data_IF_737507420885
#
_entry.id   IF_737507420885
#
_cell.length_a   1.000
_cell.length_b   1.000
_cell.length_c   1.000
_cell.angle_alpha   90.00
_cell.angle_beta   90.00
_cell.angle_gamma   90.00
#
_symmetry.space_group_name_H-M   'P 1'
#
loop_
_entity.id
_entity.type
_entity.pdbx_description
1 polymer ?
#
# COMPACT_ATOMS: atom_id res chain seq x y z
N UNK A 1 11.39 54.23 -13.25
CA UNK A 1 12.36 53.10 -13.98
C UNK A 1 11.50 52.11 -12.96
N UNK A 2 10.53 51.35 -13.87
CA UNK A 2 10.21 49.92 -13.22
C UNK A 2 10.37 48.79 -13.05
N UNK A 3 10.76 48.14 -12.15
CA UNK A 3 11.55 46.80 -12.56
C UNK A 3 10.72 45.75 -12.45
N UNK A 4 10.26 45.90 -13.56
CA UNK A 4 9.13 44.56 -14.07
C UNK A 4 10.11 43.31 -13.91
N UNK A 5 9.97 42.56 -12.47
CA UNK A 5 10.96 41.50 -12.56
C UNK A 5 9.45 40.10 -13.00
N UNK A 6 10.04 39.76 -14.00
CA UNK A 6 9.34 38.82 -14.86
C UNK A 6 8.98 37.41 -13.66
N UNK A 7 7.88 37.02 -13.18
CA UNK A 7 7.27 36.09 -12.56
C UNK A 7 7.62 35.02 -13.80
N UNK A 8 8.73 34.73 -13.30
CA UNK A 8 9.00 33.07 -13.80
C UNK A 8 7.85 31.89 -13.73
N UNK A 9 7.36 31.42 -14.56
CA UNK A 9 5.63 30.95 -14.63
C UNK A 9 6.58 29.70 -14.39
N UNK A 10 5.69 29.48 -12.90
CA UNK A 10 6.46 28.13 -12.07
C UNK A 10 5.65 26.89 -12.87
N UNK A 11 4.78 26.61 -14.11
CA UNK A 11 4.44 25.55 -14.29
C UNK A 11 5.28 25.36 -15.76
N UNK A 12 5.81 25.48 -15.96
CA UNK A 12 6.92 25.54 -17.43
C UNK A 12 7.98 24.13 -16.80
N UNK A 13 7.25 23.37 -16.55
CA UNK A 13 7.83 21.98 -16.48
C UNK A 13 8.84 21.58 -17.60
N UNK A 14 10.27 21.31 -17.29
CA UNK A 14 11.04 20.86 -18.10
C UNK A 14 10.97 19.48 -18.89
N UNK A 15 10.37 18.99 -19.90
CA UNK A 15 9.70 17.89 -20.71
C UNK A 15 11.28 16.37 -20.19
N UNK A 16 12.20 17.46 -20.46
CA UNK A 16 13.59 15.92 -20.22
C UNK A 16 13.65 15.97 -18.59
N UNK A 17 13.09 16.61 -17.62
CA UNK A 17 13.10 16.95 -16.20
C UNK A 17 11.93 15.62 -15.70
N UNK A 18 11.10 16.05 -16.60
CA UNK A 18 9.64 14.96 -16.56
C UNK A 18 9.80 13.74 -16.78
N UNK A 19 10.43 13.11 -17.85
CA UNK A 19 10.63 12.39 -18.37
C UNK A 19 11.26 10.62 -17.74
N UNK A 20 12.83 11.84 -16.79
CA UNK A 20 13.72 11.23 -16.26
C UNK A 20 12.99 11.21 -15.07
N UNK A 21 11.66 11.44 -14.07
CA UNK A 21 11.51 11.29 -13.10
C UNK A 21 10.35 10.29 -12.82
N UNK A 22 9.74 10.22 -14.13
CA UNK A 22 8.95 9.32 -14.79
C UNK A 22 9.10 8.29 -15.12
N UNK A 23 10.47 7.22 -16.22
CA UNK A 23 11.52 6.48 -16.07
C UNK A 23 11.69 6.54 -14.21
N UNK A 24 12.32 7.42 -13.36
CA UNK A 24 12.81 6.96 -12.24
C UNK A 24 11.51 6.32 -11.83
N UNK A 25 10.56 7.06 -11.25
CA UNK A 25 9.56 6.30 -10.67
C UNK A 25 8.80 4.67 -10.86
N UNK A 26 8.77 4.62 -11.56
CA UNK A 26 8.38 3.81 -12.91
C UNK A 26 9.73 2.27 -12.41
N UNK A 27 10.83 2.52 -12.43
CA UNK A 27 11.73 1.74 -11.99
C UNK A 27 11.64 1.14 -10.53
N UNK A 28 11.62 2.80 -9.70
CA UNK A 28 11.85 2.09 -8.18
C UNK A 28 9.99 1.21 -7.97
N UNK A 29 8.55 1.07 -8.86
CA UNK A 29 8.23 0.37 -8.77
C UNK A 29 7.93 -0.98 -9.02
N UNK A 30 8.96 -0.96 -10.27
CA UNK A 30 9.07 -2.53 -10.20
C UNK A 30 10.64 -2.99 -9.50
N UNK A 31 11.58 -2.70 -8.97
CA UNK A 31 12.02 -3.21 -7.58
C UNK A 31 10.86 -3.24 -6.73
N UNK A 32 9.82 -2.70 -6.58
CA UNK A 32 9.13 -2.92 -5.30
C UNK A 32 8.56 -4.62 -5.69
N UNK A 33 7.89 -4.52 -6.85
CA UNK A 33 7.50 -5.70 -7.78
C UNK A 33 8.27 -7.01 -7.69
N UNK A 34 9.83 -6.83 -7.80
CA UNK A 34 10.61 -7.68 -8.19
C UNK A 34 10.91 -8.18 -6.75
N UNK A 35 11.17 -7.17 -5.85
CA UNK A 35 11.15 -7.56 -4.16
C UNK A 35 10.23 -8.47 -3.64
N UNK A 36 8.99 -8.06 -3.94
CA UNK A 36 7.33 -8.60 -2.89
C UNK A 36 7.44 -10.29 -3.90
N UNK A 37 8.17 -10.60 -5.05
CA UNK A 37 7.92 -11.83 -5.78
C UNK A 37 9.51 -12.71 -4.99
N UNK A 38 10.00 -11.72 -4.82
CA UNK A 38 11.10 -12.88 -4.12
C UNK A 38 11.62 -12.90 -2.78
N UNK A 39 10.35 -12.40 -2.35
CA UNK A 39 10.21 -12.45 -0.79
C UNK A 39 8.95 -12.99 -0.09
N UNK A 40 8.19 -12.84 -1.00
CA UNK A 40 6.69 -13.58 -0.89
C UNK A 40 7.07 -15.32 -0.15
N UNK A 41 6.24 -15.73 1.11
CA UNK A 41 5.85 -16.91 1.59
C UNK A 41 4.77 -17.58 1.28
N UNK A 42 3.96 -16.56 0.72
CA UNK A 42 2.52 -17.57 0.24
C UNK A 42 2.59 -17.83 -1.06
N UNK A 43 2.16 -19.01 -1.65
CA UNK A 43 1.97 -19.09 -2.54
C UNK A 43 1.23 -18.57 -4.07
N UNK A 44 0.51 -17.78 -3.14
CA UNK A 44 -0.96 -16.74 -3.45
C UNK A 44 0.16 -15.79 -4.33
N UNK A 45 1.02 -14.98 -3.81
CA UNK A 45 2.25 -14.17 -3.92
C UNK A 45 3.16 -15.06 -4.49
N UNK A 46 3.86 -15.67 -4.50
CA UNK A 46 5.17 -16.32 -5.31
C UNK A 46 4.81 -16.67 -6.39
N UNK A 47 3.59 -17.64 -6.59
CA UNK A 47 3.54 -18.59 -7.75
C UNK A 47 2.65 -17.61 -8.79
N UNK A 48 0.96 -17.66 -8.36
CA UNK A 48 0.13 -16.79 -9.11
C UNK A 48 -0.17 -15.62 -9.26
N UNK A 49 1.31 -14.63 -8.17
CA UNK A 49 1.49 -12.88 -8.65
C UNK A 49 0.09 -12.66 -7.99
N UNK A 50 -0.79 -12.55 -7.18
CA UNK A 50 -2.04 -12.08 -7.22
C UNK A 50 -1.85 -11.20 -6.29
N UNK A 51 -0.91 -9.77 -6.49
CA UNK A 51 -0.56 -8.77 -5.76
C UNK A 51 -0.24 -7.52 -6.90
N UNK A 52 -0.24 -6.44 -6.43
CA UNK A 52 0.31 -5.04 -7.30
C UNK A 52 0.93 -3.89 -6.51
N UNK A 53 1.81 -3.19 -6.70
CA UNK A 53 2.56 -1.72 -6.10
C UNK A 53 1.88 -0.76 -6.83
N UNK A 54 1.84 0.44 -6.41
CA UNK A 54 2.41 1.43 -6.71
C UNK A 54 2.43 2.56 -5.95
N UNK A 55 2.61 3.64 -6.57
CA UNK A 55 2.82 4.89 -5.98
C UNK A 55 2.04 6.03 -5.83
N UNK A 56 1.74 6.72 -4.70
CA UNK A 56 0.34 7.85 -5.07
C UNK A 56 0.85 8.83 -4.60
N UNK A 57 0.61 9.86 -4.96
CA UNK A 57 1.15 11.10 -4.35
C UNK A 57 0.54 11.54 -3.40
N UNK A 58 0.97 12.68 -2.47
CA UNK A 58 -0.12 13.09 -1.10
C UNK A 58 -1.40 13.63 -1.31
N UNK A 59 -1.83 14.35 -2.75
CA UNK A 59 -2.74 14.71 -2.99
C UNK A 59 -4.04 13.32 -3.57
N UNK A 60 -3.26 11.84 -3.09
CA UNK A 60 -3.82 10.94 -3.47
C UNK A 60 -4.41 10.56 -4.98
N UNK A 61 -3.19 10.98 -5.84
CA UNK A 61 -3.17 10.64 -7.12
C UNK A 61 -2.45 9.59 -7.93
N UNK A 62 -3.11 8.69 -8.59
CA UNK A 62 -2.10 7.68 -8.91
C UNK A 62 -1.16 8.06 -10.07
N UNK A 63 0.35 8.26 -9.62
CA UNK A 63 1.69 8.28 -10.14
C UNK A 63 2.48 7.47 -10.88
N UNK A 64 2.85 6.64 -10.04
CA UNK A 64 3.27 5.54 -10.90
C UNK A 64 2.81 4.02 -10.75
N UNK A 65 2.37 3.27 -11.08
CA UNK A 65 1.45 2.02 -11.30
C UNK A 65 2.71 0.91 -11.65
N UNK A 66 2.54 -0.24 -11.06
CA UNK A 66 3.84 -1.15 -11.29
C UNK A 66 2.72 -2.73 -12.14
N UNK A 67 3.91 -3.15 -12.41
CA UNK A 67 2.78 -4.99 -13.09
C UNK A 67 1.96 -5.51 -12.00
N UNK A 68 1.58 -5.81 -12.27
CA UNK A 68 0.61 -6.85 -11.48
C UNK A 68 -0.93 -6.42 -11.86
N UNK A 69 -1.65 -7.39 -11.02
CA UNK A 69 -3.26 -6.71 -11.22
C UNK A 69 -4.10 -5.95 -11.49
N UNK A 70 -5.25 -5.60 -12.68
CA UNK A 70 -5.27 -4.25 -12.66
C UNK A 70 -6.12 -3.21 -11.64
N UNK A 71 -7.11 -4.28 -11.15
CA UNK A 71 -7.99 -3.78 -10.36
C UNK A 71 -7.69 -3.66 -9.14
N UNK A 72 -6.49 -4.42 -8.63
CA UNK A 72 -5.77 -3.65 -7.43
C UNK A 72 -5.58 -2.46 -6.96
N UNK A 73 -4.92 -1.87 -8.21
CA UNK A 73 -4.21 -0.57 -8.50
C UNK A 73 -5.58 0.29 -8.88
N UNK A 74 -6.36 0.42 -9.32
CA UNK A 74 -7.73 1.30 -9.50
C UNK A 74 -7.74 1.79 -8.19
N UNK A 75 -8.02 1.26 -6.70
CA UNK A 75 -8.66 1.14 -5.55
C UNK A 75 -7.56 2.73 -5.05
N UNK A 76 -6.13 2.81 -5.40
CA UNK A 76 -5.07 3.15 -5.12
C UNK A 76 -5.67 4.41 -4.25
N UNK A 77 -5.90 5.00 -5.07
CA UNK A 77 -6.32 6.86 -4.93
C UNK A 77 -7.21 6.78 -3.84
N UNK A 78 -8.63 6.07 -3.88
CA UNK A 78 -9.25 5.82 -2.66
C UNK A 78 -8.93 5.31 -1.42
N UNK A 79 -7.85 4.21 -1.46
CA UNK A 79 -7.57 4.03 -0.22
C UNK A 79 -6.58 5.11 0.64
N UNK A 80 -5.64 5.36 0.02
CA UNK A 80 -4.99 6.62 -0.13
C UNK A 80 -5.61 7.92 0.93
N UNK A 81 -6.50 7.89 0.29
CA UNK A 81 -7.58 9.44 0.37
C UNK A 81 -8.82 8.63 1.86
N UNK A 82 -8.90 7.82 2.00
CA UNK A 82 -9.15 7.33 3.76
C UNK A 82 -8.14 7.64 4.31
N UNK A 83 -6.76 6.99 4.25
CA UNK A 83 -5.74 7.04 5.24
C UNK A 83 -5.42 8.38 5.31
N UNK A 84 -5.41 9.76 4.71
CA UNK A 84 -5.62 10.78 4.91
C UNK A 84 -6.93 11.13 5.90
N UNK A 85 -7.65 11.12 5.32
CA UNK A 85 -8.97 10.97 6.27
C UNK A 85 -9.26 11.07 7.37
N UNK A 86 -8.77 9.77 8.00
CA UNK A 86 -8.70 8.75 9.35
C UNK A 86 -7.46 9.62 10.20
N UNK A 87 -5.92 9.39 9.52
CA UNK A 87 -4.97 9.99 10.41
C UNK A 87 -4.54 11.16 9.71
N UNK A 88 -4.73 12.40 10.52
CA UNK A 88 -4.53 13.58 10.34
C UNK A 88 -3.08 14.26 10.64
N UNK A 89 -2.38 12.98 11.38
CA UNK A 89 -0.48 13.16 11.83
C UNK A 89 0.32 12.06 11.08
N UNK A 90 0.61 11.88 9.87
CA UNK A 90 0.99 10.97 9.27
C UNK A 90 2.87 11.23 9.95
N UNK A 91 3.70 10.13 10.14
CA UNK A 91 4.99 10.73 10.39
C UNK A 91 5.68 9.41 9.77
N UNK A 92 6.87 9.74 9.46
CA UNK A 92 7.81 9.05 9.00
C UNK A 92 7.37 7.39 9.96
N UNK A 93 7.88 6.43 9.21
CA UNK A 93 7.97 5.48 10.12
C UNK A 93 6.30 4.37 10.19
N UNK A 94 5.58 5.39 10.07
CA UNK A 94 3.67 4.94 9.88
C UNK A 94 3.87 3.88 8.96
N UNK A 95 2.88 3.45 9.29
CA UNK A 95 2.38 2.21 7.96
C UNK A 95 1.02 1.74 8.19
N UNK A 96 0.10 1.46 7.37
CA UNK A 96 -1.06 1.19 7.51
C UNK A 96 -1.39 0.22 6.73
N UNK A 97 -2.75 -0.52 7.47
CA UNK A 97 -3.41 -2.08 6.65
C UNK A 97 -4.71 -1.39 6.27
N UNK A 98 -5.34 -1.99 5.05
CA UNK A 98 -6.26 -1.27 4.48
C UNK A 98 -6.91 -2.37 3.77
N UNK A 99 -8.15 -3.05 3.59
CA UNK A 99 -8.82 -3.97 2.86
C UNK A 99 -10.20 -4.04 2.82
N UNK A 100 -10.71 -2.66 3.67
CA UNK A 100 -12.19 -2.25 3.50
C UNK A 100 -13.13 -2.17 2.08
N UNK A 101 -13.64 -2.92 1.77
CA UNK A 101 -14.92 -2.61 0.35
C UNK A 101 -15.18 -1.51 0.16
N UNK A 102 -16.01 -1.16 1.48
CA UNK A 102 -16.48 -0.07 1.50
C UNK A 102 -15.55 1.25 1.32
N UNK A 103 -14.50 0.98 1.56
CA UNK A 103 -13.26 2.04 1.59
C UNK A 103 -12.23 2.48 0.42
N UNK A 104 -12.80 1.44 -0.68
CA UNK A 104 -12.04 1.44 -2.17
C UNK A 104 -10.72 0.33 -2.12
N UNK A 105 -11.71 -0.60 -1.24
CA UNK A 105 -10.47 -2.20 -1.78
C UNK A 105 -11.70 -2.96 -2.25
N UNK A 106 -11.16 -3.77 -3.07
CA UNK A 106 -11.72 -4.81 -4.00
C UNK A 106 -12.36 -5.67 -3.44
N UNK A 107 -12.08 -6.69 -2.42
CA UNK A 107 -12.51 -7.37 -1.17
C UNK A 107 -11.79 -7.62 -0.13
N UNK A 108 -12.28 -8.30 0.99
CA UNK A 108 -11.33 -8.27 2.24
C UNK A 108 -10.12 -9.19 2.02
N UNK A 109 -10.43 -10.13 1.25
CA UNK A 109 -9.20 -10.85 1.35
C UNK A 109 -8.05 -9.69 0.47
N UNK A 110 -7.80 -8.87 0.01
CA UNK A 110 -7.03 -8.04 -0.64
C UNK A 110 -6.56 -7.30 0.50
N UNK A 111 -4.58 -7.04 1.02
CA UNK A 111 -4.52 -6.59 2.18
C UNK A 111 -3.91 -5.44 1.33
N UNK A 112 -4.15 -4.50 1.45
CA UNK A 112 -3.27 -3.11 1.03
C UNK A 112 -2.65 -2.42 2.67
N UNK A 113 -0.75 -2.35 1.80
CA UNK A 113 -0.32 -1.62 3.03
C UNK A 113 0.48 -0.54 2.22
N UNK A 114 -0.01 0.85 3.31
CA UNK A 114 0.51 2.27 2.29
C UNK A 114 1.35 2.61 3.48
N UNK A 115 2.37 3.19 3.09
CA UNK A 115 3.28 3.10 3.74
C UNK A 115 3.16 4.95 2.92
N UNK A 116 3.55 5.93 4.01
CA UNK A 116 3.46 7.88 3.67
C UNK A 116 5.37 7.86 3.25
N UNK A 117 5.74 8.22 2.19
CA UNK A 117 6.96 8.49 2.12
C UNK A 117 7.20 10.34 2.30
N UNK A 118 8.24 10.78 3.32
CA UNK A 118 8.37 12.15 3.22
C UNK A 118 9.81 12.49 2.64
N UNK A 119 10.19 13.62 2.43
CA UNK A 119 11.61 14.22 1.71
C UNK A 119 11.09 15.43 2.46
N UNK A 120 12.32 15.93 2.89
CA UNK A 120 12.27 17.34 3.72
C UNK A 120 11.16 17.77 4.85
N UNK A 121 10.72 16.65 5.91
CA UNK A 121 9.45 16.75 6.49
C UNK A 121 8.18 16.85 6.26
N UNK A 122 7.72 16.64 4.29
CA UNK A 122 7.15 16.88 3.62
C UNK A 122 6.35 15.29 3.31
N UNK A 123 4.87 15.37 3.69
CA UNK A 123 4.39 14.18 2.94
C UNK A 123 4.21 14.14 1.57
N UNK A 124 5.01 13.55 0.34
CA UNK A 124 5.04 13.66 -1.30
C UNK A 124 4.65 12.39 -1.58
N UNK A 125 4.43 11.09 -1.10
CA UNK A 125 3.95 10.09 -1.76
C UNK A 125 3.69 9.13 -0.53
N UNK A 126 2.92 8.21 -1.12
CA UNK A 126 2.38 6.92 -0.31
C UNK A 126 3.06 5.90 -1.41
N UNK A 127 3.83 4.53 -0.74
CA UNK A 127 4.21 3.48 -1.40
C UNK A 127 3.10 3.00 -0.66
N UNK A 128 2.19 2.28 -1.82
CA UNK A 128 1.18 0.92 -1.97
C UNK A 128 1.89 -0.17 -2.14
N UNK A 129 1.57 -1.25 -1.93
CA UNK A 129 2.03 -2.89 -1.94
C UNK A 129 0.60 -3.38 -1.83
N UNK A 130 -0.54 -3.84 -2.35
CA UNK A 130 -1.49 -4.98 -2.15
C UNK A 130 -1.52 -6.46 -2.51
N UNK A 131 -2.02 -7.34 -1.57
CA UNK A 131 -2.01 -8.75 -2.24
C UNK A 131 -2.99 -9.26 -1.77
N UNK A 132 -3.05 -9.98 -2.43
CA UNK A 132 -4.88 -11.46 -2.13
C UNK A 132 -3.72 -12.00 -1.03
N UNK A 133 -4.58 -12.79 -0.06
CA UNK A 133 -3.94 -13.31 1.37
C UNK A 133 -4.63 -14.43 0.88
N UNK A 134 -3.55 -15.41 1.37
CA UNK A 134 -4.19 -17.27 1.53
C UNK A 134 -5.34 -17.12 2.52
N UNK A 135 -5.27 -16.49 3.47
CA UNK A 135 -5.89 -16.13 4.76
C UNK A 135 -5.96 -14.96 5.49
N UNK A 136 -7.68 -14.92 5.84
CA UNK A 136 -8.01 -13.77 6.37
C UNK A 136 -8.92 -13.56 7.46
N UNK A 137 -8.75 -15.02 7.60
CA UNK A 137 -9.44 -15.14 9.36
C UNK A 137 -11.03 -15.51 8.91
N UNK A 138 -11.65 -16.05 7.36
CA UNK A 138 -12.90 -16.36 7.27
C UNK A 138 -13.75 -17.16 8.33
N UNK A 139 -14.89 -17.40 7.83
CA UNK A 139 -15.88 -18.12 8.71
C UNK A 139 -15.58 -19.61 8.44
N UNK A 140 -14.89 -19.61 7.29
CA UNK A 140 -14.72 -20.97 6.40
C UNK A 140 -13.41 -21.12 6.22
N UNK A 141 -12.70 -21.94 6.18
CA UNK A 141 -11.12 -22.31 5.90
C UNK A 141 -10.85 -22.16 4.04
N UNK A 142 -10.72 -20.55 3.94
CA UNK A 142 -10.45 -20.39 2.20
C UNK A 142 -10.68 -18.92 2.25
N UNK A 143 -9.65 -18.42 1.25
CA UNK A 143 -9.72 -17.31 1.02
C UNK A 143 -10.08 -16.02 1.09
N UNK A 144 -11.64 -16.41 0.61
CA UNK A 144 -12.85 -15.71 0.52
C UNK A 144 -13.99 -16.64 0.81
N UNK A 145 -15.28 -16.18 1.20
CA UNK A 145 -16.56 -16.67 1.59
C UNK A 145 -17.02 -16.54 0.20
N UNK A 146 -17.24 -17.22 -1.28
CA UNK A 146 -17.87 -16.84 -1.96
C UNK A 146 -19.39 -16.94 -1.85
N UNK A 147 -20.14 -17.46 -1.11
CA UNK A 147 -21.39 -17.37 -0.70
C UNK A 147 -21.97 -16.92 0.32
N UNK A 148 -20.62 -16.08 0.90
CA UNK A 148 -21.22 -15.10 1.88
C UNK A 148 -22.06 -14.38 1.47
N UNK A 149 -23.45 -13.66 2.42
CA UNK A 149 -24.30 -12.60 1.31
C UNK A 149 -23.73 -11.36 1.61
N UNK A 150 -22.93 -11.30 3.12
CA UNK A 150 -22.82 -10.12 3.58
C UNK A 150 -20.89 -10.00 4.47
N UNK A 151 -20.05 -8.99 4.44
CA UNK A 151 -18.96 -9.20 5.49
C UNK A 151 -18.90 -9.55 7.15
N UNK A 152 -19.88 -9.67 7.45
CA UNK A 152 -20.58 -10.78 9.04
C UNK A 152 -20.33 -12.05 8.86
N UNK A 153 -20.97 -12.48 7.98
CA UNK A 153 -21.26 -14.22 7.16
C UNK A 153 -19.88 -14.49 6.53
N UNK A 154 -19.21 -13.56 5.71
CA UNK A 154 -17.75 -14.03 5.37
C UNK A 154 -16.58 -14.17 6.66
N UNK A 155 -16.79 -13.36 7.56
CA UNK A 155 -16.06 -13.09 8.91
C UNK A 155 -14.57 -12.80 8.32
N UNK A 156 -14.32 -12.22 7.37
CA UNK A 156 -12.75 -12.30 7.30
C UNK A 156 -12.67 -10.97 8.11
N UNK A 157 -11.44 -10.62 8.78
CA UNK A 157 -11.13 -9.58 9.71
C UNK A 157 -10.91 -8.42 8.54
N UNK A 158 -11.49 -6.81 8.62
CA UNK A 158 -11.65 -5.72 8.02
C UNK A 158 -10.68 -4.86 8.72
N UNK A 159 -10.28 -4.16 8.11
CA UNK A 159 -9.26 -3.09 8.43
C UNK A 159 -9.16 -1.86 7.96
N UNK A 160 -10.38 -1.18 8.56
CA UNK A 160 -10.58 0.35 7.51
C UNK A 160 -9.37 1.37 8.15
N UNK A 161 -7.85 1.11 7.41
CA UNK A 161 -7.35 2.18 7.43
C UNK A 161 -6.42 1.70 8.75
N UNK A 162 -6.05 0.94 9.50
CA UNK A 162 -5.75 0.83 10.76
C UNK A 162 -3.81 0.95 10.38
N UNK A 163 -3.52 1.67 11.68
CA UNK A 163 -1.97 1.84 11.62
C UNK A 163 -0.96 0.52 12.11
N UNK A 164 -0.35 -0.16 11.38
CA UNK A 164 0.09 -1.36 12.21
C UNK A 164 1.52 -1.30 12.03
N UNK A 165 2.76 0.17 11.65
CA UNK A 165 3.94 0.55 12.36
C UNK A 165 3.52 1.90 12.03
N UNK A 166 4.49 1.97 14.07
CA UNK A 166 4.63 3.66 14.25
C UNK A 166 6.42 3.74 14.69
N UNK A 167 6.68 4.52 14.17
CA UNK A 167 8.27 4.82 13.86
C UNK A 167 8.84 3.23 13.78
N UNK A 168 8.59 2.94 12.51
CA UNK A 168 9.45 1.48 12.08
C UNK A 168 9.42 0.36 13.08
N UNK A 169 8.06 0.47 13.86
CA UNK A 169 7.99 -0.44 14.41
C UNK A 169 6.46 -1.06 14.80
N UNK A 170 6.48 -2.40 14.62
CA UNK A 170 4.83 -2.99 15.07
C UNK A 170 3.81 -2.65 16.04
N UNK A 171 3.21 -2.30 15.64
CA UNK A 171 1.54 -1.91 17.06
C UNK A 171 1.62 -3.43 17.26
N UNK A 172 2.22 -4.07 18.50
CA UNK A 172 1.71 -5.30 19.26
C UNK A 172 0.49 -5.49 19.13
N UNK A 173 0.04 -5.26 19.58
CA UNK A 173 -1.78 -5.67 19.56
C UNK A 173 -2.19 -5.89 18.15
N UNK A 174 -2.23 -5.09 17.16
CA UNK A 174 -2.66 -5.34 16.16
C UNK A 174 -2.10 -6.52 15.56
N UNK A 175 -0.82 -6.41 15.30
CA UNK A 175 -0.48 -8.06 14.72
C UNK A 175 -0.50 -9.04 15.56
N UNK A 176 -0.81 -9.30 17.05
CA UNK A 176 -1.26 -10.03 17.97
C UNK A 176 -2.60 -10.60 17.42
N UNK A 177 -3.69 -9.63 17.28
CA UNK A 177 -5.08 -9.95 16.93
C UNK A 177 -4.99 -10.57 15.89
N UNK A 178 -4.33 -10.45 14.67
CA UNK A 178 -3.75 -10.63 13.30
C UNK A 178 -3.52 -12.03 13.01
N UNK A 179 -2.46 -12.67 14.04
CA UNK A 179 -1.60 -13.83 14.33
C UNK A 179 -2.48 -14.61 14.95
N UNK A 180 -3.44 -14.36 15.46
CA UNK A 180 -4.34 -15.28 16.47
C UNK A 180 -5.48 -15.11 15.49
N UNK A 181 -5.96 -14.48 14.62
CA UNK A 181 -7.33 -14.43 14.06
C UNK A 181 -7.24 -15.99 12.63
N UNK A 182 -5.99 -15.30 12.23
CA UNK A 182 -5.21 -15.84 10.74
C UNK A 182 -5.27 -17.72 11.06
N UNK A 183 -5.54 -18.25 10.37
CA UNK A 183 -5.10 -19.71 10.85
C UNK A 183 -3.84 -20.58 10.35
N UNK A 184 -3.10 -19.70 9.36
CA UNK A 184 -1.46 -19.97 8.75
C UNK A 184 -1.01 -18.80 9.47
N UNK A 185 -0.58 -17.77 10.98
CA UNK A 185 -0.20 -17.03 11.27
C UNK A 185 1.03 -16.52 10.83
N UNK A 186 1.97 -17.30 10.78
CA UNK A 186 3.38 -17.39 10.05
C UNK A 186 3.36 -16.81 9.06
N UNK A 187 3.01 -17.51 8.11
CA UNK A 187 2.73 -17.26 6.09
C UNK A 187 2.47 -15.63 6.39
N UNK A 188 1.13 -15.66 6.87
CA UNK A 188 1.04 -14.48 7.28
C UNK A 188 1.89 -13.01 7.08
N UNK A 189 2.37 -13.37 8.70
CA UNK A 189 3.12 -12.74 8.60
C UNK A 189 4.47 -12.18 7.77
N UNK A 190 5.07 -13.34 7.86
CA UNK A 190 5.50 -12.97 6.52
C UNK A 190 5.37 -12.71 5.27
N UNK A 191 4.46 -12.46 4.56
CA UNK A 191 3.99 -11.66 3.81
C UNK A 191 3.78 -10.24 4.34
N UNK A 192 2.88 -10.22 5.61
CA UNK A 192 3.19 -8.94 5.76
C UNK A 192 4.62 -8.06 5.88
N UNK A 193 5.33 -8.63 6.24
CA UNK A 193 6.72 -7.94 5.80
C UNK A 193 7.13 -7.86 5.04
N UNK A 194 6.96 -8.97 3.65
CA UNK A 194 7.16 -8.82 2.29
C UNK A 194 6.64 -7.62 1.47
N UNK A 195 5.38 -7.24 2.12
CA UNK A 195 4.41 -5.78 1.58
C UNK A 195 5.55 -4.99 1.87
N UNK A 196 5.24 -4.84 3.52
CA UNK A 196 5.85 -3.63 3.82
C UNK A 196 7.70 -3.16 3.74
N UNK A 197 8.45 -4.03 3.40
CA UNK A 197 9.34 -3.75 3.13
C UNK A 197 10.06 -3.70 1.40
N UNK A 198 8.84 -3.91 0.82
CA UNK A 198 8.87 -3.46 -0.62
C UNK A 198 9.09 -1.82 -0.74
N UNK A 199 8.51 -1.35 0.22
CA UNK A 199 8.48 -0.28 0.45
C UNK A 199 9.72 0.57 0.44
N UNK A 200 10.00 1.49 -0.27
CA UNK A 200 11.39 1.61 -0.25
C UNK A 200 11.58 2.56 1.31
N UNK A 201 12.68 1.92 2.08
CA UNK A 201 12.58 2.39 3.39
C UNK A 201 13.74 3.34 3.36
N UNK A 202 14.12 4.33 4.00
CA UNK A 202 15.25 5.39 4.32
C UNK A 202 16.52 4.37 5.16
N UNK A 203 15.52 3.40 5.57
CA UNK A 203 17.24 2.54 6.51
C UNK A 203 17.68 1.48 5.66
N UNK A 204 17.46 1.40 4.07
CA UNK A 204 18.55 1.03 3.46
C UNK A 204 19.11 1.74 2.45
N UNK A 205 19.74 3.33 3.11
CA UNK A 205 20.28 4.19 2.37
C UNK A 205 21.54 4.29 2.94
#
# INVERSE_FOLDING_TARGET
MSSTESKKNLYETDPVLMAVLGNRLNAIVGEMTNTLLRTARSAVLAVVRDFSCSIVTADNRLLAPGEGVPVHIFGSSLQTQSMCDTHKNLAPGDAFLHNDPYMGNTHSADHMYLVPVFIDGEHLFTACAKAHQADCGNSIPSTYHAYAKDVYEEGALVFPCVRVQKDYHDVDDIIRMCRRRIRVPEQWYGDYLCLLYTSPSPRDS
#
